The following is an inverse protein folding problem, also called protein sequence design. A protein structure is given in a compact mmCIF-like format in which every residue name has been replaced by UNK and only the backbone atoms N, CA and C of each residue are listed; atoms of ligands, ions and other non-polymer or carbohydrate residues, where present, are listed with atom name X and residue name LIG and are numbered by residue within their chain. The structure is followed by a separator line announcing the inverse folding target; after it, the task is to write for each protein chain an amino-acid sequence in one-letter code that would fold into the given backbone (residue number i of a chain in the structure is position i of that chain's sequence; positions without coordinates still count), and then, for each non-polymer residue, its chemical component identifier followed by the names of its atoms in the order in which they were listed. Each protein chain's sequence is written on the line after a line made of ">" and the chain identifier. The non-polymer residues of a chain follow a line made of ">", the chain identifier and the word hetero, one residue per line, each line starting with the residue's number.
data_IF_282563262291
#
_entry.id   IF_282563262291
#
_cell.length_a   1.000
_cell.length_b   1.000
_cell.length_c   1.000
_cell.angle_alpha   90.00
_cell.angle_beta   90.00
_cell.angle_gamma   90.00
#
_symmetry.space_group_name_H-M   'P 1'
#
loop_
_entity.id
_entity.type
_entity.pdbx_description
1 polymer ?
#
# COMPACT_ATOMS: atom_id res chain seq x y z
N UNK A 1 -5.46 78.96 -63.87
CA UNK A 1 -6.63 77.95 -63.08
C UNK A 1 -6.00 76.42 -62.81
N UNK A 2 -6.28 76.30 -61.83
CA UNK A 2 -6.31 74.74 -61.51
C UNK A 2 -4.98 74.16 -61.49
N UNK A 3 -4.20 73.18 -61.20
CA UNK A 3 -4.35 72.62 -59.48
C UNK A 3 -3.07 72.48 -58.81
N UNK A 4 -3.28 72.38 -57.44
CA UNK A 4 -1.97 72.20 -56.26
C UNK A 4 -1.97 70.42 -56.47
N UNK A 5 -0.67 70.32 -57.00
CA UNK A 5 -0.11 68.72 -56.13
C UNK A 5 -0.37 68.79 -54.67
N UNK A 6 -0.74 67.67 -54.16
CA UNK A 6 -0.44 66.96 -52.82
C UNK A 6 0.83 67.27 -52.17
N UNK A 7 0.74 67.65 -50.93
CA UNK A 7 2.23 67.62 -50.33
C UNK A 7 2.03 66.17 -49.63
N UNK A 8 3.40 65.30 -50.00
CA UNK A 8 4.11 64.06 -49.34
C UNK A 8 4.33 64.74 -48.17
N UNK A 9 3.60 63.92 -47.00
CA UNK A 9 3.66 64.21 -45.66
C UNK A 9 5.11 62.89 -45.38
N UNK A 10 5.93 63.09 -45.17
CA UNK A 10 6.90 62.47 -44.74
C UNK A 10 6.78 61.98 -43.10
N UNK A 11 6.27 60.80 -43.06
CA UNK A 11 6.24 60.12 -41.61
C UNK A 11 7.91 60.12 -41.08
N UNK A 12 8.26 60.68 -40.30
CA UNK A 12 9.84 59.69 -39.79
C UNK A 12 9.29 58.03 -39.85
N UNK A 13 10.65 57.44 -40.03
CA UNK A 13 10.70 55.82 -39.71
C UNK A 13 10.84 55.85 -38.57
N UNK A 14 9.68 54.74 -37.87
CA UNK A 14 9.75 54.43 -36.70
C UNK A 14 11.20 53.77 -36.29
N UNK A 15 12.56 53.90 -36.36
CA UNK A 15 13.52 53.19 -35.56
C UNK A 15 13.78 53.17 -34.32
N UNK A 16 13.26 51.86 -33.78
CA UNK A 16 12.89 51.60 -32.61
C UNK A 16 13.10 49.85 -32.13
N UNK A 17 13.64 48.93 -32.89
CA UNK A 17 13.08 47.69 -32.93
C UNK A 17 14.45 46.65 -32.87
N UNK A 18 15.51 46.86 -34.33
CA UNK A 18 16.47 46.28 -33.92
C UNK A 18 17.49 45.71 -32.62
N UNK A 19 17.86 46.80 -32.15
CA UNK A 19 19.12 46.86 -30.76
C UNK A 19 18.27 46.05 -30.04
N UNK A 20 17.12 45.61 -29.51
CA UNK A 20 16.61 44.93 -28.28
C UNK A 20 16.94 43.61 -28.67
N UNK A 21 16.28 43.12 -29.78
CA UNK A 21 16.58 41.71 -30.07
C UNK A 21 18.16 41.04 -30.64
N UNK A 22 18.23 42.13 -31.05
CA UNK A 22 20.05 42.07 -31.07
C UNK A 22 20.87 41.47 -29.72
N UNK A 23 20.43 42.53 -28.61
CA UNK A 23 21.15 42.37 -27.39
C UNK A 23 20.28 41.09 -26.95
N UNK A 24 19.03 40.51 -26.73
CA UNK A 24 18.77 39.11 -26.86
C UNK A 24 19.41 37.75 -26.67
N UNK A 25 19.68 37.88 -28.73
CA UNK A 25 20.39 37.43 -29.53
C UNK A 25 21.86 37.00 -29.13
N UNK A 26 22.49 37.90 -28.81
CA UNK A 26 23.83 38.15 -28.41
C UNK A 26 23.58 37.42 -27.17
N UNK A 27 22.68 37.84 -25.99
CA UNK A 27 22.87 37.46 -24.70
C UNK A 27 22.18 35.80 -24.88
N UNK A 28 21.49 35.64 -25.32
CA UNK A 28 21.42 33.76 -25.58
C UNK A 28 22.38 32.58 -26.41
N UNK A 29 23.21 33.77 -27.11
CA UNK A 29 24.12 33.04 -27.59
C UNK A 29 25.59 33.10 -27.00
N UNK A 30 25.90 34.33 -26.30
CA UNK A 30 26.72 33.70 -24.71
C UNK A 30 26.63 32.90 -24.02
N UNK A 31 24.93 33.07 -23.54
CA UNK A 31 24.96 31.87 -22.18
C UNK A 31 24.71 30.52 -22.78
N UNK A 32 24.37 29.69 -24.29
CA UNK A 32 24.25 29.14 -24.52
C UNK A 32 25.86 28.27 -25.06
N UNK A 33 26.53 29.17 -25.29
CA UNK A 33 28.48 28.87 -24.76
C UNK A 33 29.13 28.84 -24.20
N UNK A 34 28.74 29.56 -23.11
CA UNK A 34 28.82 28.75 -21.61
C UNK A 34 28.86 27.77 -20.95
N UNK A 35 27.40 27.55 -21.31
CA UNK A 35 26.29 26.22 -20.91
C UNK A 35 27.15 24.98 -21.69
N UNK A 36 27.05 25.67 -22.61
CA UNK A 36 28.31 24.54 -23.68
C UNK A 36 29.38 23.92 -23.11
N UNK A 37 30.30 25.21 -22.85
CA UNK A 37 31.91 25.04 -22.53
C UNK A 37 31.74 24.65 -21.10
N UNK A 38 30.58 24.87 -19.72
CA UNK A 38 30.93 23.95 -18.96
C UNK A 38 29.94 22.34 -19.36
N UNK A 39 29.22 22.35 -19.95
CA UNK A 39 28.70 20.95 -20.10
C UNK A 39 29.46 20.18 -21.01
N UNK A 40 31.13 20.86 -22.08
CA UNK A 40 31.73 19.78 -22.91
C UNK A 40 32.71 19.47 -21.63
N UNK A 41 32.50 20.13 -19.93
CA UNK A 41 33.85 19.64 -19.69
C UNK A 41 33.59 19.01 -18.34
N UNK A 42 31.92 18.59 -18.56
CA UNK A 42 31.76 17.06 -17.91
C UNK A 42 30.82 17.96 -16.16
N UNK A 43 30.83 19.66 -16.12
CA UNK A 43 30.55 19.78 -14.79
C UNK A 43 29.01 19.45 -14.68
N UNK A 44 28.32 18.89 -15.78
CA UNK A 44 26.57 18.86 -15.24
C UNK A 44 26.53 16.90 -14.76
N UNK A 45 27.78 16.22 -15.32
CA UNK A 45 27.84 15.21 -14.64
C UNK A 45 28.49 14.97 -14.13
N UNK A 46 29.29 15.82 -13.48
CA UNK A 46 29.88 15.22 -11.94
C UNK A 46 28.77 15.59 -10.59
N UNK A 47 27.84 16.92 -11.47
CA UNK A 47 26.51 17.25 -10.14
C UNK A 47 25.68 16.45 -9.88
N UNK A 48 25.09 15.27 -10.97
CA UNK A 48 24.48 14.76 -11.04
C UNK A 48 24.98 13.24 -10.33
N UNK A 49 26.21 12.52 -10.28
CA UNK A 49 27.48 11.29 -10.01
C UNK A 49 27.23 12.31 -8.12
N UNK A 50 27.81 12.85 -7.66
CA UNK A 50 27.63 13.91 -6.56
C UNK A 50 26.08 13.82 -5.90
N UNK A 51 25.39 13.83 -6.95
CA UNK A 51 23.95 13.96 -6.17
C UNK A 51 23.19 12.51 -6.03
N UNK A 52 23.40 11.72 -6.95
CA UNK A 52 23.76 9.94 -6.59
C UNK A 52 24.17 9.75 -5.78
N UNK A 53 25.49 10.17 -5.07
CA UNK A 53 25.98 9.78 -4.23
C UNK A 53 25.67 10.09 -2.64
N UNK A 54 25.21 11.39 -2.84
CA UNK A 54 25.05 11.62 -1.97
C UNK A 54 23.40 11.72 -1.12
N UNK A 55 22.59 11.13 -2.11
CA UNK A 55 21.46 10.42 -2.07
C UNK A 55 21.48 9.35 -1.80
N UNK A 56 21.95 8.18 -2.30
CA UNK A 56 21.79 7.01 -2.22
C UNK A 56 23.08 6.68 -1.20
N UNK A 57 24.24 7.20 -1.05
CA UNK A 57 25.14 6.74 0.42
C UNK A 57 24.86 7.70 1.27
N UNK A 58 23.89 8.32 1.71
CA UNK A 58 23.92 9.30 2.99
C UNK A 58 22.65 9.58 3.13
N UNK A 59 21.53 10.22 2.39
CA UNK A 59 20.86 10.97 2.17
C UNK A 59 19.60 9.40 3.03
N UNK A 60 19.46 8.95 1.98
CA UNK A 60 18.20 7.87 1.81
C UNK A 60 19.01 6.34 3.16
N UNK A 61 20.35 6.16 3.29
CA UNK A 61 20.53 5.05 4.41
C UNK A 61 20.47 5.76 5.94
N UNK A 62 20.45 7.52 6.38
CA UNK A 62 19.69 8.23 7.22
C UNK A 62 18.59 8.08 7.35
N UNK A 63 17.97 8.40 6.23
CA UNK A 63 16.16 8.64 6.39
C UNK A 63 15.47 7.16 6.72
N UNK A 64 15.91 6.53 6.27
CA UNK A 64 15.28 5.20 5.21
C UNK A 64 15.78 3.86 6.12
N UNK A 65 16.97 3.95 7.25
CA UNK A 65 17.17 2.98 8.31
C UNK A 65 16.42 2.39 9.17
N UNK A 66 15.35 3.19 9.43
CA UNK A 66 14.45 2.78 10.46
C UNK A 66 12.92 2.54 9.81
N UNK A 67 13.42 2.66 8.49
CA UNK A 67 11.91 2.44 7.68
C UNK A 67 11.80 0.86 7.38
N UNK A 68 10.87 0.24 7.99
CA UNK A 68 10.84 -1.20 7.45
C UNK A 68 10.42 -1.55 5.84
N UNK A 69 11.06 -2.22 5.19
CA UNK A 69 10.79 -3.01 3.80
C UNK A 69 11.77 -1.80 2.79
N UNK A 70 12.05 -0.60 3.79
CA UNK A 70 13.31 0.05 2.72
C UNK A 70 14.90 -0.96 1.96
N UNK A 71 15.46 -0.39 1.39
CA UNK A 71 16.55 -0.83 0.97
C UNK A 71 17.54 -0.79 2.02
N UNK A 72 17.75 -0.10 2.54
CA UNK A 72 18.29 0.66 3.21
C UNK A 72 17.89 0.02 5.32
N UNK A 73 17.23 -0.95 5.72
CA UNK A 73 16.70 -1.30 6.74
C UNK A 73 17.86 -2.37 6.97
N UNK A 74 18.16 -2.48 8.07
CA UNK A 74 19.10 -3.27 8.83
C UNK A 74 18.63 -4.28 9.78
N UNK A 75 19.19 -5.54 9.47
CA UNK A 75 19.12 -6.77 10.42
C UNK A 75 19.16 -6.71 11.74
N UNK A 76 20.21 -5.65 12.26
CA UNK A 76 20.14 -5.32 13.28
C UNK A 76 19.24 -4.66 14.11
N UNK A 77 18.26 -3.96 13.60
CA UNK A 77 17.42 -3.33 14.73
C UNK A 77 16.50 -4.22 14.28
N UNK A 78 15.88 -5.54 13.52
CA UNK A 78 15.29 -6.06 13.57
C UNK A 78 15.67 -7.18 15.15
N UNK A 79 16.67 -7.31 15.34
CA UNK A 79 16.76 -8.26 17.45
C UNK A 79 16.56 -7.06 18.41
N UNK A 80 16.29 -5.71 17.86
CA UNK A 80 16.14 -4.84 18.62
C UNK A 80 14.82 -4.57 19.04
N UNK A 81 13.74 -4.51 17.62
CA UNK A 81 12.28 -4.49 17.27
C UNK A 81 11.67 -5.70 18.00
N UNK A 82 12.35 -7.21 18.01
CA UNK A 82 12.10 -8.14 17.94
C UNK A 82 11.97 -8.15 19.72
N UNK A 83 13.07 -8.01 20.08
CA UNK A 83 13.02 -7.28 21.59
C UNK A 83 11.82 -6.72 22.22
N UNK A 84 11.46 -5.34 21.81
CA UNK A 84 10.52 -4.56 22.09
C UNK A 84 8.67 -5.20 22.14
N UNK A 85 8.92 -5.76 20.99
CA UNK A 85 7.40 -6.57 20.19
C UNK A 85 7.21 -7.87 21.30
N UNK A 86 8.05 -8.50 21.85
CA UNK A 86 8.23 -9.51 22.85
C UNK A 86 8.02 -8.92 24.37
N UNK A 87 8.14 -7.40 24.57
CA UNK A 87 7.86 -6.85 25.75
C UNK A 87 6.36 -6.46 25.68
N UNK A 88 6.18 -5.74 24.19
CA UNK A 88 5.01 -5.55 24.12
C UNK A 88 3.27 -6.71 24.08
N UNK A 89 3.99 -7.82 23.64
CA UNK A 89 3.29 -9.00 23.71
C UNK A 89 3.04 -9.76 24.89
N UNK A 90 3.80 -9.71 25.85
CA UNK A 90 4.20 -9.76 26.87
C UNK A 90 3.15 -9.01 27.89
N UNK A 91 2.93 -7.97 28.04
CA UNK A 91 2.17 -6.81 28.30
C UNK A 91 0.89 -7.27 27.80
N UNK A 92 0.44 -7.40 26.39
CA UNK A 92 -0.85 -7.86 26.14
C UNK A 92 -1.54 -8.81 26.85
N UNK A 93 -0.52 -9.83 26.98
CA UNK A 93 -0.86 -11.19 27.51
C UNK A 93 -1.34 -10.89 28.34
N UNK A 94 -0.45 -9.89 29.37
CA UNK A 94 -1.10 -9.69 30.95
C UNK A 94 -2.27 -9.00 30.85
N UNK A 95 -2.42 -8.40 30.08
CA UNK A 95 -3.53 -7.28 30.23
C UNK A 95 -4.81 -7.94 29.40
N UNK A 96 -4.98 -8.72 28.58
CA UNK A 96 -5.66 -9.52 28.30
C UNK A 96 -6.08 -10.70 29.56
N UNK A 97 -4.73 -11.46 30.27
CA UNK A 97 -5.42 -12.22 31.70
C UNK A 97 -5.92 -11.67 32.33
N UNK A 98 -5.30 -10.34 32.71
CA UNK A 98 -6.17 -9.55 34.06
C UNK A 98 -7.63 -9.24 33.80
N UNK A 99 -7.75 -8.80 31.80
CA UNK A 99 -9.23 -8.60 31.76
C UNK A 99 -10.26 -9.43 31.55
N UNK A 100 -9.88 -10.90 31.32
CA UNK A 100 -10.05 -12.19 31.50
C UNK A 100 -10.58 -12.75 32.80
N UNK A 101 -9.71 -12.62 33.70
CA UNK A 101 -9.84 -13.04 35.19
C UNK A 101 -10.85 -11.55 35.70
N UNK A 102 -11.16 -10.24 35.33
CA UNK A 102 -12.31 -9.71 36.19
C UNK A 102 -13.75 -10.09 35.28
N UNK A 103 -13.49 -10.65 34.44
CA UNK A 103 -14.43 -11.39 33.19
C UNK A 103 -14.84 -12.90 33.96
N UNK A 104 -13.95 -13.59 34.83
CA UNK A 104 -14.24 -14.77 35.26
C UNK A 104 -15.19 -14.71 36.56
N UNK A 105 -16.63 -15.55 36.26
CA UNK A 105 -17.68 -15.66 37.55
C UNK A 105 -18.70 -14.40 36.42
N UNK A 106 -18.78 -13.88 35.45
CA UNK A 106 -19.52 -12.96 34.86
C UNK A 106 -20.51 -14.13 33.61
N UNK A 107 -21.48 -14.25 33.54
CA UNK A 107 -21.96 -15.32 33.23
C UNK A 107 -22.28 -14.33 31.69
N UNK A 108 -22.10 -12.93 31.18
CA UNK A 108 -22.07 -11.93 29.95
C UNK A 108 -21.35 -10.76 30.66
N UNK A 109 -20.50 -9.87 29.54
CA UNK A 109 -19.83 -8.80 29.99
C UNK A 109 -20.09 -7.94 28.95
N UNK A 110 -20.42 -6.50 29.25
CA UNK A 110 -21.05 -5.74 28.46
C UNK A 110 -19.85 -4.99 28.02
N UNK A 111 -19.49 -4.52 26.58
CA UNK A 111 -19.30 -3.12 26.30
C UNK A 111 -19.81 -2.03 26.68
N UNK A 112 -19.21 -1.04 27.25
CA UNK A 112 -20.15 -0.21 27.76
C UNK A 112 -19.99 0.79 26.48
N UNK A 113 -21.38 0.54 25.76
CA UNK A 113 -21.71 1.61 24.96
C UNK A 113 -23.04 1.58 25.04
N UNK A 114 -24.25 2.12 24.31
CA UNK A 114 -25.62 1.97 24.43
C UNK A 114 -26.27 1.38 22.87
N UNK A 115 -25.10 0.76 22.22
CA UNK A 115 -25.22 0.27 20.96
C UNK A 115 -25.02 -1.51 21.26
N UNK A 116 -23.79 -1.96 21.95
CA UNK A 116 -22.87 -2.87 21.86
C UNK A 116 -24.45 -3.94 22.10
N UNK A 117 -24.58 -5.02 21.14
CA UNK A 117 -25.41 -6.46 21.74
C UNK A 117 -24.34 -7.13 21.70
N UNK A 118 -24.15 -7.77 23.11
CA UNK A 118 -23.21 -8.39 23.60
C UNK A 118 -23.35 -9.67 22.39
N UNK A 119 -22.01 -9.42 22.09
CA UNK A 119 -21.32 -10.76 21.08
C UNK A 119 -20.70 -12.09 21.92
N UNK A 120 -21.61 -13.12 21.53
CA UNK A 120 -21.36 -14.70 22.24
C UNK A 120 -20.05 -15.06 22.31
N UNK A 121 -19.09 -15.46 22.81
CA UNK A 121 -18.23 -16.39 23.08
C UNK A 121 -18.43 -17.51 22.76
N UNK A 122 -17.94 -17.90 21.46
CA UNK A 122 -18.41 -19.06 20.85
C UNK A 122 -17.00 -19.71 21.07
N UNK A 123 -16.82 -20.91 21.80
CA UNK A 123 -15.72 -22.03 22.08
C UNK A 123 -16.12 -23.32 21.31
N UNK A 124 -15.34 -23.63 20.59
CA UNK A 124 -15.25 -25.20 19.83
C UNK A 124 -14.59 -26.02 20.90
N UNK A 125 -15.85 -26.66 22.25
CA UNK A 125 -15.65 -27.48 23.10
C UNK A 125 -14.40 -28.59 22.23
N UNK A 126 -13.13 -28.23 22.82
CA UNK A 126 -12.67 -29.59 22.62
C UNK A 126 -12.55 -30.21 23.78
N UNK A 127 -12.70 -31.45 24.12
CA UNK A 127 -12.82 -32.30 25.35
C UNK A 127 -11.03 -31.71 25.47
N UNK A 128 -10.95 -32.24 27.17
CA UNK A 128 -9.56 -31.62 27.60
C UNK A 128 -8.21 -33.46 27.49
N UNK A 129 -8.41 -32.91 26.08
CA UNK A 129 -7.18 -34.13 25.82
C UNK A 129 -5.68 -33.96 26.54
N UNK A 130 -5.70 -35.23 26.70
CA UNK A 130 -4.07 -35.16 26.99
C UNK A 130 -2.86 -34.36 26.19
N UNK A 131 -1.81 -34.25 26.02
CA UNK A 131 -0.98 -33.70 25.51
C UNK A 131 -0.60 -34.94 24.00
N UNK A 132 -1.15 -35.17 23.59
CA UNK A 132 -1.02 -36.14 22.39
C UNK A 132 -0.12 -35.60 21.68
N UNK A 133 1.00 -35.87 21.11
CA UNK A 133 1.87 -35.26 20.10
C UNK A 133 1.17 -34.80 18.74
N UNK A 134 0.84 -33.61 18.92
CA UNK A 134 -0.12 -32.82 18.11
C UNK A 134 0.78 -33.41 16.50
N UNK A 135 0.86 -34.19 15.25
CA UNK A 135 1.87 -33.64 14.30
C UNK A 135 1.84 -32.54 13.86
N UNK A 136 3.15 -31.67 13.07
CA UNK A 136 3.55 -30.69 12.81
C UNK A 136 2.20 -29.97 11.57
N UNK A 137 1.91 -31.15 11.17
CA UNK A 137 0.53 -30.88 9.96
C UNK A 137 -0.61 -30.62 10.89
N UNK A 138 -1.21 -31.21 11.76
CA UNK A 138 -2.26 -31.22 12.31
C UNK A 138 -2.44 -29.69 13.19
N UNK A 139 -1.29 -29.43 13.79
CA UNK A 139 -1.11 -27.38 14.06
C UNK A 139 -1.22 -26.83 13.64
N UNK A 140 -0.79 -26.94 12.19
CA UNK A 140 -0.89 -25.86 11.29
C UNK A 140 -2.22 -26.03 10.23
N UNK A 141 -3.67 -26.88 10.65
CA UNK A 141 -3.99 -27.04 9.99
C UNK A 141 -5.65 -26.56 11.04
N UNK A 142 -5.34 -26.60 12.04
CA UNK A 142 -5.94 -26.49 13.50
C UNK A 142 -7.02 -24.83 13.27
N UNK A 143 -6.09 -23.80 13.07
CA UNK A 143 -6.66 -22.20 12.90
C UNK A 143 -7.77 -22.31 11.91
N UNK A 144 -7.40 -23.13 10.57
CA UNK A 144 -8.31 -23.66 9.55
C UNK A 144 -9.43 -23.93 9.26
N UNK A 145 -9.72 -24.67 10.48
CA UNK A 145 -10.67 -25.32 10.98
C UNK A 145 -11.30 -24.96 11.94
N UNK A 146 -10.61 -24.34 12.47
CA UNK A 146 -11.58 -23.10 13.46
C UNK A 146 -12.21 -21.96 12.73
N UNK A 147 -11.42 -21.38 12.50
CA UNK A 147 -12.19 -20.64 11.41
C UNK A 147 -13.32 -21.10 10.12
N UNK A 148 -13.79 -22.00 9.93
CA UNK A 148 -14.57 -22.68 9.32
C UNK A 148 -15.93 -22.75 10.05
N UNK A 149 -15.12 -23.34 11.20
CA UNK A 149 -16.59 -23.35 12.82
C UNK A 149 -17.05 -22.14 12.45
N UNK A 150 -16.06 -21.41 13.07
CA UNK A 150 -16.29 -19.84 13.66
C UNK A 150 -17.33 -19.35 12.52
N UNK A 151 -17.05 -19.52 11.20
CA UNK A 151 -18.10 -18.67 10.27
C UNK A 151 -19.41 -19.16 10.47
N UNK A 152 -19.52 -20.54 10.28
CA UNK A 152 -20.56 -21.42 10.62
C UNK A 152 -21.15 -21.17 11.91
N UNK A 153 -21.03 -21.08 13.08
CA UNK A 153 -21.56 -20.73 14.05
C UNK A 153 -21.79 -18.76 14.55
N UNK A 154 -21.27 -18.04 13.67
CA UNK A 154 -21.47 -16.60 13.70
C UNK A 154 -22.69 -16.63 12.76
N UNK A 155 -22.68 -17.42 11.55
CA UNK A 155 -23.68 -17.14 10.61
C UNK A 155 -25.58 -17.81 11.21
N UNK A 156 -25.12 -19.20 11.82
CA UNK A 156 -26.39 -19.20 13.02
C UNK A 156 -26.60 -18.64 14.07
N UNK A 157 -25.54 -17.55 14.81
CA UNK A 157 -25.77 -16.98 15.65
C UNK A 157 -26.60 -15.18 15.42
N UNK A 158 -26.09 -14.71 13.98
CA UNK A 158 -26.36 -13.57 13.73
C UNK A 158 -27.08 -14.00 12.34
N UNK A 159 -28.25 -14.10 12.05
CA UNK A 159 -29.43 -14.64 10.77
C UNK A 159 -29.34 -13.69 9.85
N UNK A 160 -29.43 -12.05 10.84
CA UNK A 160 -29.97 -11.45 9.92
C UNK A 160 -28.81 -10.44 9.39
N UNK A 161 -27.57 -11.15 9.92
CA UNK A 161 -26.40 -10.34 9.30
C UNK A 161 -25.85 -10.60 7.61
N UNK A 162 -25.97 -9.20 6.80
CA UNK A 162 -25.68 -9.06 5.46
C UNK A 162 -24.18 -9.42 5.49
N UNK A 163 -23.18 -9.29 5.81
CA UNK A 163 -21.59 -9.54 6.17
C UNK A 163 -21.10 -10.10 7.37
N UNK A 164 -20.11 -10.82 7.21
CA UNK A 164 -19.64 -11.63 8.19
C UNK A 164 -18.08 -11.32 7.98
N UNK A 165 -17.28 -10.83 9.08
CA UNK A 165 -16.10 -10.32 9.31
C UNK A 165 -15.39 -11.58 10.49
N UNK A 166 -14.38 -12.05 9.98
CA UNK A 166 -13.59 -12.71 10.55
C UNK A 166 -12.12 -12.61 10.72
N UNK A 167 -11.47 -12.42 11.79
CA UNK A 167 -10.19 -11.44 11.90
C UNK A 167 -9.34 -12.50 13.54
N UNK A 168 -8.29 -12.75 12.43
CA UNK A 168 -7.46 -13.48 13.89
C UNK A 168 -6.84 -12.83 14.83
N UNK A 169 -6.44 -13.24 15.92
CA UNK A 169 -6.19 -12.98 17.21
C UNK A 169 -4.63 -12.10 17.05
N UNK A 170 -4.06 -12.21 16.13
CA UNK A 170 -2.72 -10.93 16.28
C UNK A 170 -2.76 -10.04 15.27
N UNK A 171 -4.55 -9.87 14.71
CA UNK A 171 -4.72 -8.77 13.91
C UNK A 171 -5.09 -7.41 14.61
N UNK A 172 -4.71 -6.57 14.41
CA UNK A 172 -4.73 -5.24 15.43
C UNK A 172 -5.75 -4.28 14.05
N UNK A 173 -6.34 -3.31 14.59
CA UNK A 173 -7.57 -2.51 14.16
C UNK A 173 -6.64 -1.05 13.95
N UNK A 174 -7.14 -0.22 13.07
CA UNK A 174 -6.09 0.87 13.17
C UNK A 174 -7.29 1.74 13.41
N UNK A 175 -7.20 2.97 14.09
CA UNK A 175 -8.30 3.76 14.87
C UNK A 175 -9.10 4.47 14.05
N UNK A 176 -9.29 4.32 12.41
CA UNK A 176 -10.17 4.82 11.62
C UNK A 176 -10.70 3.32 10.75
N UNK A 177 -10.36 2.12 11.22
CA UNK A 177 -11.04 0.89 9.95
C UNK A 177 -12.42 0.49 10.40
N UNK A 178 -12.83 1.05 11.46
CA UNK A 178 -14.48 0.65 11.52
C UNK A 178 -15.11 1.67 10.78
N UNK A 179 -14.50 3.04 10.65
CA UNK A 179 -15.31 3.84 9.91
C UNK A 179 -15.01 3.67 8.07
N UNK A 180 -13.85 3.27 8.03
CA UNK A 180 -13.64 2.70 6.65
C UNK A 180 -14.24 1.58 6.19
N UNK A 181 -14.28 0.84 6.84
CA UNK A 181 -15.09 -0.29 6.50
C UNK A 181 -16.71 -0.23 6.36
N UNK A 182 -16.92 0.66 7.30
CA UNK A 182 -18.43 1.32 6.58
C UNK A 182 -18.90 2.09 5.53
N UNK A 183 -17.47 2.56 5.09
CA UNK A 183 -17.24 3.47 4.13
C UNK A 183 -17.18 2.75 2.67
N UNK A 184 -16.68 1.59 3.02
CA UNK A 184 -16.39 0.08 1.97
C UNK A 184 -17.23 -0.17 1.62
N UNK A 185 -18.29 -1.03 2.73
CA UNK A 185 -19.93 -1.26 2.54
C UNK A 185 -20.86 -0.55 1.87
N UNK A 186 -21.18 0.41 2.28
CA UNK A 186 -22.16 1.46 1.77
C UNK A 186 -21.65 2.17 0.63
N UNK A 187 -20.15 2.77 0.58
CA UNK A 187 -20.07 3.77 -0.55
C UNK A 187 -19.58 2.98 -1.57
N UNK A 188 -18.28 1.81 -1.77
CA UNK A 188 -17.67 1.59 -2.54
C UNK A 188 -17.91 0.66 -3.35
N UNK A 189 -18.41 -0.43 -2.70
CA UNK A 189 -18.92 -2.00 -2.99
C UNK A 189 -20.72 -1.38 -3.54
N UNK A 190 -21.65 -0.58 -3.14
CA UNK A 190 -22.50 -0.24 -3.48
C UNK A 190 -22.25 0.45 -4.87
N UNK A 191 -21.69 1.68 -4.89
CA UNK A 191 -21.49 2.35 -6.18
C UNK A 191 -20.82 1.94 -7.63
N UNK A 192 -19.62 0.92 -7.11
CA UNK A 192 -18.92 0.36 -7.70
C UNK A 192 -18.89 -0.61 -8.65
N UNK A 193 -20.55 -1.77 -7.89
CA UNK A 193 -20.79 -3.12 -8.19
C UNK A 193 -22.29 -2.92 -8.50
N UNK A 194 -22.90 -2.49 -8.09
CA UNK A 194 -24.63 -1.95 -7.63
C UNK A 194 -25.29 -3.36 -7.12
N UNK A 195 -26.55 -3.31 -6.75
CA UNK A 195 -26.88 -4.49 -5.92
C UNK A 195 -27.00 -5.67 -6.28
N UNK A 196 -26.90 -6.04 -8.22
CA UNK A 196 -26.73 -7.22 -8.25
C UNK A 196 -25.53 -7.46 -8.92
N UNK A 197 -24.42 -7.03 -8.77
CA UNK A 197 -22.98 -7.44 -8.65
C UNK A 197 -22.25 -7.51 -7.08
N UNK A 198 -23.01 -6.75 -6.42
CA UNK A 198 -22.41 -6.89 -4.90
C UNK A 198 -22.88 -8.30 -4.81
N UNK A 199 -23.64 -9.46 -5.44
CA UNK A 199 -23.90 -10.53 -5.31
C UNK A 199 -22.35 -11.06 -5.74
N UNK A 200 -21.82 -10.85 -6.65
CA UNK A 200 -20.55 -11.42 -7.29
C UNK A 200 -19.25 -10.92 -6.21
N UNK A 201 -19.42 -10.17 -5.25
CA UNK A 201 -18.29 -10.40 -4.51
C UNK A 201 -18.76 -11.54 -3.26
N UNK A 202 -17.11 -11.96 -3.36
CA UNK A 202 -17.08 -13.27 -2.96
C UNK A 202 -16.51 -13.04 -1.33
N UNK A 203 -15.32 -12.61 -1.36
CA UNK A 203 -14.05 -12.09 -0.21
C UNK A 203 -13.60 -11.18 -0.59
N UNK A 204 -13.33 -10.23 0.80
CA UNK A 204 -13.14 -8.97 0.82
C UNK A 204 -11.47 -9.30 1.83
N UNK A 205 -10.22 -8.97 1.67
CA UNK A 205 -8.85 -8.89 2.09
C UNK A 205 -8.90 -7.84 2.66
N UNK A 206 -8.54 -7.98 4.13
CA UNK A 206 -9.09 -7.03 5.36
C UNK A 206 -7.73 -6.91 5.48
N UNK A 207 -6.47 -7.62 5.26
CA UNK A 207 -4.98 -7.45 5.95
C UNK A 207 -4.21 -8.07 4.41
N UNK A 208 -3.06 -7.45 4.12
CA UNK A 208 -2.69 -7.55 3.29
C UNK A 208 -1.00 -7.01 3.69
N UNK A 209 -0.30 -8.61 3.48
CA UNK A 209 1.45 -8.31 4.05
C UNK A 209 2.28 -7.56 3.55
N UNK A 210 2.83 -6.54 4.20
CA UNK A 210 4.02 -5.58 2.99
C UNK A 210 5.24 -6.51 2.78
N UNK A 211 5.67 -7.33 3.01
CA UNK A 211 6.37 -7.75 2.37
C UNK A 211 5.97 -8.69 0.90
N UNK A 212 4.59 -8.57 0.91
CA UNK A 212 3.90 -8.70 -1.02
C UNK A 212 3.78 -7.89 -1.49
N UNK A 213 3.77 -6.35 -0.10
CA UNK A 213 3.42 -4.91 -0.98
C UNK A 213 4.55 -4.38 -1.56
N UNK A 214 5.68 -5.37 -1.88
CA UNK A 214 7.21 -4.38 -2.91
C UNK A 214 6.92 -4.52 -3.88
N UNK A 215 7.47 -3.44 -4.79
CA UNK A 215 8.02 -3.86 -6.15
C UNK A 215 7.87 -4.98 -6.94
N UNK A 216 7.01 -5.45 -7.70
CA UNK A 216 7.20 -6.37 -8.61
C UNK A 216 7.73 -6.14 -9.94
N UNK A 217 8.85 -6.89 -10.11
CA UNK A 217 9.27 -6.45 -11.77
C UNK A 217 7.94 -7.15 -13.02
N UNK A 218 7.70 -8.17 -12.53
CA UNK A 218 6.93 -8.51 -13.35
C UNK A 218 5.29 -7.95 -13.35
N UNK A 219 4.83 -7.09 -12.41
CA UNK A 219 3.24 -6.78 -12.49
C UNK A 219 3.45 -5.78 -12.87
N UNK A 220 2.48 -5.27 -14.22
CA UNK A 220 2.13 -4.44 -14.65
C UNK A 220 1.65 -3.44 -14.37
N UNK A 221 0.50 -3.28 -12.80
CA UNK A 221 0.35 -2.59 -11.88
C UNK A 221 1.50 -1.65 -10.89
N UNK A 222 2.59 -2.48 -10.59
CA UNK A 222 3.88 -2.35 -10.52
C UNK A 222 4.43 -0.75 -11.37
N UNK A 223 4.38 -0.86 -12.18
CA UNK A 223 4.93 -0.20 -13.70
C UNK A 223 4.54 0.93 -13.87
N UNK A 224 2.70 0.91 -13.42
CA UNK A 224 2.21 2.24 -13.83
C UNK A 224 2.85 2.96 -12.58
N UNK A 225 2.24 2.34 -11.35
CA UNK A 225 2.47 3.25 -9.91
C UNK A 225 3.90 3.76 -9.93
N UNK A 226 4.85 2.98 -10.57
CA UNK A 226 6.61 3.81 -10.55
C UNK A 226 6.29 4.94 -11.23
N UNK A 227 6.03 4.50 -12.86
CA UNK A 227 5.95 5.49 -14.18
C UNK A 227 5.13 6.72 -13.37
N UNK A 228 4.23 6.76 -12.82
CA UNK A 228 3.63 7.68 -11.81
C UNK A 228 4.51 8.25 -10.86
N UNK A 229 4.66 7.50 -10.07
CA UNK A 229 5.52 8.39 -9.02
C UNK A 229 7.01 9.50 -9.59
N UNK A 230 7.56 8.54 -10.50
CA UNK A 230 8.88 8.84 -11.45
C UNK A 230 8.53 10.26 -11.76
N UNK A 231 6.92 9.79 -12.80
CA UNK A 231 6.71 11.27 -13.66
C UNK A 231 6.43 12.73 -13.06
N UNK A 232 5.59 12.27 -11.60
CA UNK A 232 5.17 13.62 -11.20
C UNK A 232 6.46 14.22 -10.03
N UNK A 233 7.17 13.24 -9.92
CA UNK A 233 8.50 14.02 -8.29
C UNK A 233 9.70 14.43 -9.84
N UNK A 234 9.97 13.79 -10.64
CA UNK A 234 11.24 14.08 -11.63
C UNK A 234 10.28 14.67 -12.36
N UNK A 235 9.83 14.74 -13.19
CA UNK A 235 8.45 16.15 -14.17
C UNK A 235 8.30 17.44 -12.78
N UNK A 236 8.53 17.35 -11.80
CA UNK A 236 7.75 18.69 -10.88
C UNK A 236 9.70 18.52 -10.60
N UNK A 237 10.53 18.50 -10.63
CA UNK A 237 11.59 18.83 -10.19
C UNK A 237 11.78 19.14 -11.93
N UNK A 238 11.97 18.59 -13.30
CA UNK A 238 12.23 19.32 -14.52
C UNK A 238 11.60 20.70 -14.35
N UNK A 239 10.32 20.39 -14.50
CA UNK A 239 9.61 21.76 -14.83
C UNK A 239 10.16 22.75 -13.65
N UNK A 240 10.32 22.66 -12.22
CA UNK A 240 11.10 23.54 -11.53
C UNK A 240 12.38 24.43 -11.94
N UNK A 241 13.69 23.30 -12.22
CA UNK A 241 14.55 23.53 -13.19
C UNK A 241 13.98 24.30 -14.88
N UNK A 242 13.39 23.52 -15.39
CA UNK A 242 13.14 24.70 -16.45
C UNK A 242 12.49 25.98 -16.57
N UNK A 243 11.54 26.40 -15.61
CA UNK A 243 10.88 27.59 -15.13
C UNK A 243 12.49 28.92 -14.96
N UNK A 244 13.40 28.31 -14.04
CA UNK A 244 14.68 28.95 -13.65
C UNK A 244 15.45 28.97 -14.61
N UNK A 245 15.38 28.03 -15.63
CA UNK A 245 17.32 28.18 -16.04
C UNK A 245 17.28 28.03 -17.59
N UNK A 246 15.53 27.99 -18.27
CA UNK A 246 15.21 27.86 -19.55
C UNK A 246 15.92 28.60 -20.85
N UNK A 247 16.53 27.37 -21.61
CA UNK A 247 17.08 27.78 -22.70
C UNK A 247 16.23 26.58 -24.12
N UNK A 248 15.03 27.47 -24.54
CA UNK A 248 14.70 26.09 -25.21
C UNK A 248 15.18 25.85 -26.76
N UNK A 249 16.70 26.31 -26.55
CA UNK A 249 17.30 25.78 -27.79
C UNK A 249 18.00 24.65 -27.58
N UNK A 250 18.15 24.56 -26.37
CA UNK A 250 18.92 22.91 -25.84
C UNK A 250 17.70 21.67 -25.72
N UNK A 251 17.32 21.18 -27.08
CA UNK A 251 16.48 19.97 -26.60
C UNK A 251 17.39 18.95 -26.22
N UNK A 252 18.10 18.11 -26.62
CA UNK A 252 18.64 17.32 -26.22
C UNK A 252 19.49 17.07 -24.79
N UNK A 253 20.36 18.33 -24.40
CA UNK A 253 20.78 18.79 -22.86
C UNK A 253 19.16 18.30 -21.65
N UNK A 254 18.33 19.05 -22.34
CA UNK A 254 16.96 19.17 -21.50
C UNK A 254 16.62 17.73 -21.45
N UNK A 255 16.33 16.79 -22.28
CA UNK A 255 15.75 15.71 -21.92
C UNK A 255 17.03 14.88 -21.77
N UNK A 256 18.14 14.67 -21.88
CA UNK A 256 18.82 14.06 -20.71
C UNK A 256 18.94 14.26 -19.20
N UNK A 257 18.35 15.53 -18.92
CA UNK A 257 18.37 15.91 -17.81
C UNK A 257 17.07 15.31 -17.17
N UNK A 258 15.99 16.08 -18.07
CA UNK A 258 14.37 15.22 -17.92
C UNK A 258 14.39 13.76 -17.33
N UNK A 259 15.14 12.51 -18.53
CA UNK A 259 15.43 11.44 -18.32
C UNK A 259 16.61 10.85 -17.41
N UNK A 260 17.10 11.40 -17.00
CA UNK A 260 17.84 11.27 -15.48
C UNK A 260 16.83 11.78 -14.18
N UNK A 261 16.43 12.95 -14.21
CA UNK A 261 15.00 13.25 -13.11
C UNK A 261 14.16 12.00 -12.97
N UNK A 262 13.75 11.45 -14.09
CA UNK A 262 12.77 10.48 -14.31
C UNK A 262 13.46 9.22 -13.58
N UNK A 263 14.38 8.34 -14.04
CA UNK A 263 14.99 7.54 -13.57
C UNK A 263 15.64 7.78 -12.07
N UNK A 264 16.35 8.97 -12.05
CA UNK A 264 16.63 8.50 -10.34
C UNK A 264 15.61 8.73 -9.44
N UNK A 265 14.43 9.57 -9.83
CA UNK A 265 12.94 9.49 -8.75
C UNK A 265 12.58 8.01 -8.73
N UNK A 266 12.93 7.76 -9.86
CA UNK A 266 12.36 5.97 -10.15
C UNK A 266 12.78 5.01 -8.78
N UNK A 267 14.68 5.25 -9.16
CA UNK A 267 15.23 4.86 -8.25
C UNK A 267 15.22 5.20 -6.89
N UNK A 268 15.00 6.24 -6.57
CA UNK A 268 14.27 6.72 -4.78
C UNK A 268 13.03 6.30 -4.66
N UNK A 269 11.62 5.84 -5.40
CA UNK A 269 10.72 5.20 -4.64
C UNK A 269 11.25 3.73 -4.41
N UNK A 270 12.00 3.25 -5.45
CA UNK A 270 12.31 1.40 -5.25
C UNK A 270 12.91 1.52 -3.85
N UNK A 271 14.07 2.45 -3.61
CA UNK A 271 14.79 2.52 -2.41
C UNK A 271 13.86 3.12 -1.09
N UNK A 272 12.97 3.57 -1.10
CA UNK A 272 11.96 4.32 -0.04
C UNK A 272 11.44 3.12 0.54
N UNK A 273 10.99 1.42 -0.97
CA UNK A 273 9.86 0.51 -0.67
C UNK A 273 8.29 0.87 -0.79
N UNK A 274 7.72 0.52 -1.69
CA UNK A 274 6.39 0.59 -1.55
C UNK A 274 5.31 0.75 -0.62
N UNK A 275 5.45 -0.38 0.20
CA UNK A 275 5.03 -0.04 1.94
C UNK A 275 5.05 1.47 2.58
N UNK A 276 6.12 2.16 2.42
CA UNK A 276 5.81 3.79 2.72
C UNK A 276 5.03 4.80 1.74
N UNK A 277 5.23 4.25 0.43
CA UNK A 277 4.64 4.99 -0.12
C UNK A 277 3.40 4.80 -0.24
N UNK A 278 2.87 3.41 0.16
CA UNK A 278 1.49 3.48 0.40
C UNK A 278 0.94 3.71 1.44
N UNK A 279 1.49 4.04 2.59
CA UNK A 279 1.33 4.51 4.01
C UNK A 279 1.43 5.94 3.83
N UNK A 280 2.29 6.38 2.92
CA UNK A 280 2.25 8.30 2.64
C UNK A 280 1.32 8.75 2.22
N UNK A 281 0.54 7.97 0.64
CA UNK A 281 -0.58 8.27 0.00
C UNK A 281 -1.98 8.14 1.36
N UNK A 282 -1.84 7.24 1.97
CA UNK A 282 -3.01 6.92 2.59
C UNK A 282 -3.20 7.97 4.33
N UNK A 283 -1.95 8.43 5.11
CA UNK A 283 -1.78 9.52 5.36
C UNK A 283 -2.46 11.04 4.84
N UNK A 284 -1.93 11.10 3.58
CA UNK A 284 -2.46 12.37 2.50
C UNK A 284 -4.22 12.19 2.29
N UNK A 285 -4.40 10.91 1.46
CA UNK A 285 -5.78 10.88 1.18
C UNK A 285 -6.68 10.52 1.93
N UNK A 286 -6.22 9.35 3.22
CA UNK A 286 -7.46 8.79 3.35
C UNK A 286 -7.98 7.89 2.80
N UNK A 287 -7.84 6.98 1.58
CA UNK A 287 -8.83 7.12 0.79
C UNK A 287 -8.34 5.63 0.79
N UNK A 288 -9.29 4.35 0.59
CA UNK A 288 -9.11 2.97 0.68
C UNK A 288 -9.35 2.65 -0.79
N UNK A 289 -8.62 1.60 -1.75
CA UNK A 289 -8.42 1.27 -2.52
C UNK A 289 -9.38 -0.10 -2.40
N UNK A 290 -10.25 -1.00 -3.51
CA UNK A 290 -10.33 -1.77 -3.54
C UNK A 290 -10.11 -2.65 -4.77
N UNK A 291 -8.87 -3.76 -5.07
CA UNK A 291 -8.15 -4.19 -5.98
C UNK A 291 -8.62 -5.40 -5.95
N UNK A 292 -7.63 -6.61 -6.71
CA UNK A 292 -7.62 -7.84 -6.50
C UNK A 292 -6.58 -8.33 -5.94
N UNK A 293 -6.50 -9.07 -4.80
CA UNK A 293 -5.11 -9.38 -3.84
C UNK A 293 -3.88 -9.81 -4.62
N UNK A 294 -3.27 -9.33 -3.97
CA UNK A 294 -1.46 -9.95 -4.66
C UNK A 294 -1.04 -11.16 -4.13
N UNK A 295 -1.49 -11.32 -3.14
CA UNK A 295 -1.64 -12.81 -2.71
C UNK A 295 -2.89 -13.70 -2.02
N UNK A 296 -3.09 -14.52 -1.40
CA UNK A 296 -4.13 -15.13 -1.16
C UNK A 296 -3.41 -14.74 0.79
N UNK A 297 -4.18 -14.26 1.48
CA UNK A 297 -4.07 -13.81 3.10
C UNK A 297 -5.42 -14.30 3.95
N UNK A 298 -5.22 -15.03 4.44
CA UNK A 298 -6.46 -15.55 5.20
C UNK A 298 -6.49 -15.12 6.67
N UNK A 299 -5.65 -14.03 7.19
CA UNK A 299 -5.84 -13.18 8.87
C UNK A 299 -6.80 -12.49 8.58
N UNK A 300 -7.43 -11.71 8.03
CA UNK A 300 -8.49 -11.28 8.25
C UNK A 300 -9.40 -11.03 6.98
N UNK A 301 -10.49 -11.60 6.99
CA UNK A 301 -11.45 -11.59 5.95
C UNK A 301 -12.83 -10.82 6.01
N UNK A 302 -13.67 -9.98 4.99
CA UNK A 302 -15.04 -9.52 5.10
C UNK A 302 -15.85 -10.91 4.08
N UNK A 303 -16.74 -11.53 4.51
CA UNK A 303 -17.64 -12.14 3.28
C UNK A 303 -19.31 -12.07 3.19
N UNK A 304 -19.88 -11.52 2.24
CA UNK A 304 -21.39 -11.78 2.21
C UNK A 304 -21.82 -13.23 2.43
N UNK A 305 -22.63 -13.00 3.54
CA UNK A 305 -23.62 -14.32 3.90
C UNK A 305 -23.97 -15.10 3.18
N UNK A 306 -24.18 -14.97 1.09
CA UNK A 306 -24.08 -15.77 0.62
C UNK A 306 -23.02 -16.71 0.12
N UNK A 307 -22.24 -16.13 0.44
CA UNK A 307 -20.34 -16.70 -0.10
C UNK A 307 -20.12 -17.47 1.20
N UNK A 308 -20.57 -17.43 2.42
CA UNK A 308 -20.33 -18.44 3.44
C UNK A 308 -21.14 -20.03 2.89
N UNK A 309 -22.49 -19.70 2.43
CA UNK A 309 -22.64 -21.55 1.73
C UNK A 309 -22.76 -22.21 1.54
N UNK A 310 -21.02 -20.88 0.03
CA UNK A 310 -20.71 -21.65 -0.90
C UNK A 310 -19.31 -22.49 -0.34
N UNK A 311 -18.82 -21.73 0.73
CA UNK A 311 -17.58 -22.23 1.61
C UNK A 311 -17.77 -23.50 1.78
N UNK A 312 -19.11 -23.55 2.58
CA UNK A 312 -19.66 -24.55 3.30
C UNK A 312 -20.19 -25.82 2.45
N UNK A 313 -20.88 -25.76 1.23
CA UNK A 313 -21.35 -26.35 0.29
C UNK A 313 -20.16 -27.06 -0.26
N UNK A 314 -18.99 -26.00 -0.72
CA UNK A 314 -17.67 -26.81 -1.98
C UNK A 314 -16.91 -27.68 -0.63
N UNK A 315 -17.44 -28.59 0.41
CA UNK A 315 -17.22 -29.31 0.57
C UNK A 315 -15.21 -29.70 0.90
N UNK A 316 -14.80 -28.96 1.52
CA UNK A 316 -13.45 -29.21 2.19
C UNK A 316 -12.49 -29.64 1.46
N UNK A 317 -12.25 -29.57 0.39
CA UNK A 317 -11.08 -30.15 -0.51
C UNK A 317 -9.68 -29.43 0.18
N UNK A 318 -9.55 -30.03 1.05
CA UNK A 318 -8.10 -29.65 1.34
C UNK A 318 -7.09 -29.87 0.03
N UNK A 319 -5.76 -29.29 0.49
CA UNK A 319 -5.06 -29.35 -0.78
C UNK A 319 -4.50 -31.02 -0.70
N UNK A 320 -3.96 -31.29 -1.70
CA UNK A 320 -3.35 -32.39 -1.59
C UNK A 320 -1.67 -32.58 -1.12
N UNK A 321 -1.56 -31.36 -1.08
CA UNK A 321 0.34 -31.18 -0.89
C UNK A 321 0.18 -31.23 1.17
N UNK A 322 -0.58 -30.62 1.35
CA UNK A 322 -0.73 -30.33 2.94
C UNK A 322 -2.17 -30.83 4.00
N UNK A 323 -3.04 -31.14 3.36
CA UNK A 323 -4.08 -32.12 3.34
C UNK A 323 -4.97 -30.91 4.46
N UNK A 324 -5.05 -29.82 3.75
CA UNK A 324 -5.71 -28.82 5.02
C UNK A 324 -6.10 -27.24 3.87
N UNK A 325 -6.96 -26.51 3.92
CA UNK A 325 -7.93 -25.23 3.51
C UNK A 325 -6.42 -24.62 3.76
N UNK A 326 -5.85 -23.90 2.50
CA UNK A 326 -5.31 -22.65 2.32
C UNK A 326 -6.20 -21.65 1.92
N UNK A 327 -5.23 -20.04 2.06
CA UNK A 327 -5.71 -19.24 1.80
C UNK A 327 -6.42 -18.99 0.64
N UNK A 328 -5.29 -19.67 -0.57
CA UNK A 328 -5.13 -19.80 -2.16
C UNK A 328 -6.21 -20.54 -2.39
N UNK A 329 -6.99 -21.43 -1.41
CA UNK A 329 -8.00 -22.86 -2.22
C UNK A 329 -9.28 -21.91 -1.69
N UNK A 330 -9.17 -21.37 -0.79
CA UNK A 330 -10.70 -20.47 -0.91
C UNK A 330 -11.18 -19.38 -1.67
N UNK A 331 -9.40 -18.85 -1.78
CA UNK A 331 -9.55 -17.75 -2.66
C UNK A 331 -10.29 -18.54 -4.32
N UNK A 332 -9.68 -19.43 -4.48
CA UNK A 332 -9.76 -20.38 -5.46
C UNK A 332 -11.39 -20.73 -5.76
N UNK A 333 -11.70 -21.43 -4.80
CA UNK A 333 -13.32 -21.49 -4.75
C UNK A 333 -14.17 -20.45 -4.99
N UNK A 334 -13.40 -19.34 -4.52
CA UNK A 334 -14.59 -18.54 -4.65
C UNK A 334 -14.13 -17.75 -6.46
N UNK A 335 -12.98 -17.89 -7.12
CA UNK A 335 -13.43 -17.54 -8.22
C UNK A 335 -13.75 -18.49 -9.00
N UNK A 336 -13.68 -19.73 -8.84
CA UNK A 336 -14.39 -21.07 -9.37
C UNK A 336 -15.63 -20.91 -9.45
N UNK A 337 -16.45 -20.50 -8.71
CA UNK A 337 -17.49 -20.02 -8.66
C UNK A 337 -18.40 -18.44 -8.68
N UNK A 338 -17.48 -18.23 -9.93
CA UNK A 338 -18.07 -17.15 -10.12
C UNK A 338 -17.92 -15.50 -9.01
N UNK A 339 -17.49 -16.25 -8.28
CA UNK A 339 -16.92 -14.51 -6.90
C UNK A 339 -15.65 -13.62 -7.42
N UNK A 340 -15.60 -12.80 -6.95
CA UNK A 340 -14.32 -11.64 -7.30
C UNK A 340 -13.84 -11.84 -5.58
N UNK A 341 -12.24 -12.04 -5.40
CA UNK A 341 -12.09 -11.93 -4.43
C UNK A 341 -11.44 -10.07 -4.67
N UNK A 342 -11.43 -9.46 -3.28
CA UNK A 342 -11.47 -8.20 -3.58
C UNK A 342 -9.94 -8.25 -2.18
N UNK A 343 -9.34 -7.21 -2.41
CA UNK A 343 -8.54 -6.64 -1.13
C UNK A 343 -8.51 -5.31 -1.14
N UNK A 344 -8.41 -4.65 0.21
CA UNK A 344 -8.66 -3.14 0.42
C UNK A 344 -7.13 -2.96 1.15
N UNK A 345 -6.85 -1.86 0.00
CA UNK A 345 -5.43 -0.84 0.11
C UNK A 345 -5.74 0.49 0.43
N UNK A 346 -4.77 0.79 1.27
CA UNK A 346 -3.90 -0.07 2.55
C UNK A 346 -4.64 -0.73 3.26
N UNK A 347 -3.81 -1.68 4.14
CA UNK A 347 -4.65 -2.54 5.35
C UNK A 347 -4.94 -2.16 6.03
N UNK A 348 -6.42 -2.83 6.42
CA UNK A 348 -7.22 -2.38 7.40
C UNK A 348 -6.81 -2.67 9.09
N UNK A 349 -6.35 -4.22 8.80
CA UNK A 349 -5.48 -4.31 10.08
C UNK A 349 -4.32 -4.38 9.88
N UNK A 350 -2.97 -4.91 11.05
CA UNK A 350 -1.78 -4.49 11.29
C UNK A 350 -1.47 -5.84 12.35
N UNK A 351 -0.70 -6.95 11.48
CA UNK A 351 -0.19 -7.75 12.35
C UNK A 351 0.45 -7.36 13.47
N UNK A 352 0.35 -7.89 14.48
CA UNK A 352 1.14 -7.28 15.93
C UNK A 352 1.41 -8.91 16.71
N UNK A 353 1.30 -10.10 16.24
CA UNK A 353 1.45 -11.21 16.56
C UNK A 353 3.10 -11.53 16.51
N UNK A 354 3.71 -11.96 17.60
CA UNK A 354 5.01 -11.81 17.56
C UNK A 354 5.22 -14.23 16.99
N UNK A 355 4.56 -14.34 16.51
CA UNK A 355 4.10 -15.76 16.05
C UNK A 355 3.24 -15.93 15.07
N UNK A 356 3.44 -16.38 13.71
CA UNK A 356 2.23 -16.81 12.93
C UNK A 356 2.01 -17.98 12.27
N UNK A 357 0.97 -18.88 12.88
CA UNK A 357 0.74 -19.60 12.34
C UNK A 357 1.46 -20.32 10.75
N UNK A 358 1.44 -19.04 9.68
CA UNK A 358 1.38 -19.31 8.13
C UNK A 358 3.51 -19.26 7.75
N UNK A 359 3.96 -18.85 8.97
CA UNK A 359 5.63 -19.32 8.77
C UNK A 359 6.69 -19.98 9.66
N UNK A 360 6.24 -20.56 10.77
CA UNK A 360 6.43 -21.98 10.85
C UNK A 360 7.63 -20.70 11.95
N UNK A 361 8.00 -20.34 12.23
CA UNK A 361 9.13 -19.16 13.09
C UNK A 361 8.55 -18.21 14.07
N UNK A 362 9.70 -17.38 14.87
CA UNK A 362 9.58 -16.35 15.58
C UNK A 362 9.52 -15.61 14.25
N UNK A 363 7.94 -14.56 14.06
CA UNK A 363 8.23 -13.43 13.06
C UNK A 363 8.46 -12.24 13.88
N UNK A 364 8.88 -11.24 13.31
CA UNK A 364 9.16 -9.99 13.23
C UNK A 364 7.51 -9.45 12.65
N UNK A 365 6.71 -8.74 13.56
CA UNK A 365 5.07 -8.50 12.96
C UNK A 365 5.56 -7.22 12.05
N UNK A 366 6.87 -6.56 12.08
CA UNK A 366 6.75 -5.74 10.89
C UNK A 366 7.81 -6.54 9.34
N UNK A 367 7.75 -7.70 9.37
CA UNK A 367 8.11 -8.45 7.99
C UNK A 367 6.98 -8.55 7.99
N UNK A 368 6.06 -8.63 8.22
CA UNK A 368 4.80 -9.30 7.74
C UNK A 368 3.79 -7.47 7.54
N UNK A 369 4.29 -6.85 7.69
CA UNK A 369 3.35 -5.64 7.76
C UNK A 369 4.18 -3.72 6.81
#
# INVERSE_FOLDING_TARGET
>A
SEQPAPANQLQPPASGQPASMQLKLARALFTARIVWRNFSRGLPIRVMLLQVLVTFCVLLPLLCAGLPHSAYYWPGDLRKTNFHLRNEDERRVAQGNSYIAALKGQRWAYLPDEGAKALPVLSRQHPPELPLPVSASASRCRPKADWAWCLGALAAASPDADWLAVVEDDQLARLDAVSALHDIMDSKLARRYGDQRLARVGLVHLHSPASELRYRWLDAGTWLELMLIGGCIGGACFMLYYRMFCNPMLFLPNLCLASFLFIYSLAVAVAVGRPNWLAARHALTRIYSLDEPLSANFSAVLLPRQSQLLLNGSGGRASPLTGCWGAEQVDAAMRSAGRRVLAVYPSLLRHVGLYSAHSGGLLAPHLLD
#
